data_IF_284981199148
#
_entry.id   IF_284981199148
#
_cell.length_a   1.000
_cell.length_b   1.000
_cell.length_c   1.000
_cell.angle_alpha   90.00
_cell.angle_beta   90.00
_cell.angle_gamma   90.00
#
_symmetry.space_group_name_H-M   'P 1'
#
loop_
_entity.id
_entity.type
_entity.pdbx_description
1 polymer ?
#
# COMPACT_ATOMS: atom_id res chain seq x y z
N UNK A 1 26.55 -16.76 -17.75
CA UNK A 1 25.51 -16.30 -17.37
C UNK A 1 25.17 -15.48 -16.06
N UNK A 2 24.59 -14.44 -16.36
CA UNK A 2 23.75 -13.81 -15.25
C UNK A 2 22.71 -13.93 -14.28
N UNK A 3 22.74 -14.02 -13.29
CA UNK A 3 21.69 -14.65 -12.30
C UNK A 3 20.86 -13.44 -12.06
N UNK A 4 19.57 -13.24 -12.07
CA UNK A 4 18.78 -12.30 -11.82
C UNK A 4 17.90 -12.72 -10.51
N UNK A 5 17.66 -12.24 -9.39
CA UNK A 5 17.20 -12.19 -8.40
C UNK A 5 15.86 -11.10 -8.23
N UNK A 6 15.04 -11.36 -9.01
CA UNK A 6 13.86 -10.56 -9.06
C UNK A 6 12.89 -10.18 -8.01
N UNK A 7 12.95 -9.80 -7.28
CA UNK A 7 12.24 -9.52 -6.12
C UNK A 7 11.17 -8.33 -6.03
N UNK A 8 9.74 -8.50 -5.24
CA UNK A 8 8.74 -8.11 -5.08
C UNK A 8 8.89 -6.95 -4.01
N UNK A 9 8.79 -5.68 -3.83
CA UNK A 9 8.96 -4.68 -2.67
C UNK A 9 7.55 -5.61 -1.63
N UNK A 10 8.68 -4.90 -0.58
CA UNK A 10 7.96 -5.26 0.92
C UNK A 10 6.82 -4.54 1.32
N UNK A 11 5.55 -4.92 1.90
CA UNK A 11 4.53 -4.22 2.22
C UNK A 11 4.86 -2.72 2.61
N UNK A 12 3.94 -2.07 1.96
CA UNK A 12 3.86 -0.22 2.01
C UNK A 12 2.26 -0.13 2.36
N UNK A 13 1.95 1.02 2.72
CA UNK A 13 0.53 1.86 3.14
C UNK A 13 -0.26 1.37 2.32
N UNK A 14 0.28 1.43 1.50
CA UNK A 14 -1.07 1.34 0.13
C UNK A 14 -1.56 -0.23 -0.11
N UNK A 15 -0.30 -1.23 0.52
CA UNK A 15 -1.07 -2.83 0.53
C UNK A 15 -1.80 -2.84 1.64
N UNK A 16 -1.25 -2.53 2.88
CA UNK A 16 -2.22 -2.35 4.65
C UNK A 16 -3.86 -1.50 4.06
N UNK A 17 -3.51 -0.91 3.28
CA UNK A 17 -4.84 0.21 3.36
C UNK A 17 -5.65 -0.11 1.87
N UNK A 18 -5.07 -0.86 1.17
CA UNK A 18 -6.32 -1.71 0.35
C UNK A 18 -6.29 -0.29 -0.62
N UNK A 19 -5.14 0.06 -1.16
CA UNK A 19 -5.71 1.71 -2.48
C UNK A 19 -4.60 0.83 -3.42
N UNK A 20 -4.50 0.98 -4.58
CA UNK A 20 -3.99 1.21 -5.31
C UNK A 20 -2.47 1.80 -6.03
N UNK A 21 -1.58 1.42 -5.72
CA UNK A 21 -0.25 2.53 -5.43
C UNK A 21 0.11 2.31 -6.93
N UNK A 22 0.29 1.84 -7.76
CA UNK A 22 0.85 2.04 -9.66
C UNK A 22 1.94 2.69 -8.76
N UNK A 23 2.41 3.93 -9.43
CA UNK A 23 3.40 5.07 -9.61
C UNK A 23 3.10 6.12 -7.94
N UNK A 24 2.03 6.03 -7.55
CA UNK A 24 1.49 6.33 -6.02
C UNK A 24 3.03 5.57 -5.18
N UNK A 25 3.96 6.93 -4.76
CA UNK A 25 4.55 6.42 -3.78
C UNK A 25 4.34 6.65 -2.37
N UNK A 26 4.60 5.30 -1.18
CA UNK A 26 4.09 5.00 -0.11
C UNK A 26 4.85 4.86 0.97
N UNK A 27 4.41 4.83 2.06
CA UNK A 27 5.41 4.46 2.68
C UNK A 27 5.64 3.14 3.21
N UNK A 28 6.22 2.45 3.63
CA UNK A 28 7.04 0.97 4.23
C UNK A 28 5.98 1.10 6.06
N UNK A 29 5.69 -0.11 5.86
CA UNK A 29 5.00 -0.58 7.41
C UNK A 29 5.85 -1.10 8.33
N UNK A 30 5.43 -1.14 9.07
CA UNK A 30 6.30 -1.99 10.44
C UNK A 30 6.53 -3.81 10.00
N UNK A 31 5.38 -4.30 9.44
CA UNK A 31 6.11 -5.36 8.81
C UNK A 31 6.48 -5.10 7.56
N UNK A 32 6.51 -4.31 6.57
CA UNK A 32 7.65 -4.05 5.62
C UNK A 32 9.23 -4.57 5.98
N UNK A 33 9.34 -3.75 6.89
CA UNK A 33 10.68 -3.60 8.04
C UNK A 33 10.94 -4.63 8.63
N UNK A 34 10.23 -5.30 8.98
CA UNK A 34 10.61 -7.31 9.37
C UNK A 34 10.65 -7.90 7.81
N UNK A 35 10.22 -8.09 7.25
CA UNK A 35 10.17 -8.72 5.93
C UNK A 35 11.39 -8.09 5.01
N UNK A 36 12.06 -7.01 5.12
CA UNK A 36 13.26 -6.52 4.94
C UNK A 36 14.35 -7.14 5.26
N UNK A 37 14.15 -7.79 6.51
CA UNK A 37 15.20 -8.06 7.89
C UNK A 37 14.82 -9.85 7.13
N UNK A 38 13.95 -10.43 7.08
CA UNK A 38 13.67 -12.04 6.68
C UNK A 38 14.54 -11.89 4.69
N UNK A 39 14.38 -10.80 4.16
CA UNK A 39 14.85 -10.87 3.21
C UNK A 39 16.96 -10.86 2.79
N UNK A 40 16.99 -9.81 4.42
CA UNK A 40 18.07 -9.37 3.93
C UNK A 40 18.74 -11.21 4.59
N UNK A 41 18.26 -11.85 5.66
CA UNK A 41 19.02 -12.87 6.42
C UNK A 41 18.81 -13.79 5.19
N UNK A 42 17.81 -13.77 4.03
CA UNK A 42 17.88 -15.09 3.24
C UNK A 42 19.35 -14.84 2.21
N UNK A 43 19.61 -13.62 1.43
CA UNK A 43 20.97 -13.18 1.17
C UNK A 43 22.22 -13.09 1.44
N UNK A 44 22.72 -13.33 2.85
CA UNK A 44 23.48 -13.37 3.42
C UNK A 44 24.70 -14.33 3.09
N UNK A 45 24.19 -15.57 2.48
CA UNK A 45 25.54 -16.44 1.76
C UNK A 45 25.38 -16.31 0.58
N UNK A 46 24.56 -15.59 -0.40
CA UNK A 46 24.20 -15.64 -2.09
C UNK A 46 24.84 -13.76 -2.48
N UNK A 47 26.60 -14.09 -3.22
CA UNK A 47 27.35 -13.39 -3.72
C UNK A 47 26.18 -12.21 -4.51
N UNK A 48 26.48 -11.22 -4.25
CA UNK A 48 25.72 -10.24 -5.27
C UNK A 48 26.53 -9.49 -5.45
N UNK A 49 26.43 -8.55 -6.57
CA UNK A 49 27.53 -8.33 -7.67
C UNK A 49 26.83 -6.60 -7.70
N UNK A 50 25.51 -6.87 -7.96
CA UNK A 50 24.54 -5.43 -8.36
C UNK A 50 23.35 -5.27 -7.78
N UNK A 51 23.20 -4.10 -6.94
CA UNK A 51 21.53 -4.05 -6.34
C UNK A 51 21.37 -2.85 -7.20
N UNK A 52 19.53 -3.16 -7.96
CA UNK A 52 19.12 -2.43 -8.29
C UNK A 52 17.46 -2.56 -8.03
N UNK A 53 17.23 -1.51 -8.12
CA UNK A 53 15.43 -0.61 -7.60
C UNK A 53 15.00 0.10 -8.37
N UNK A 54 13.26 -0.32 -8.28
CA UNK A 54 12.59 1.15 -8.83
C UNK A 54 12.98 2.23 -7.85
N UNK A 55 12.56 3.30 -8.76
CA UNK A 55 12.12 4.38 -7.85
C UNK A 55 11.46 4.32 -6.20
N UNK A 56 10.21 4.07 -6.38
CA UNK A 56 9.37 4.12 -5.29
C UNK A 56 10.19 3.80 -4.17
N UNK A 57 9.92 4.43 -2.96
CA UNK A 57 10.44 4.45 -1.71
C UNK A 57 10.23 2.81 -1.36
N UNK A 58 8.86 2.33 -1.04
CA UNK A 58 8.67 1.10 -0.81
C UNK A 58 10.40 -0.13 -1.87
N UNK A 59 10.00 -0.09 -2.98
CA UNK A 59 11.16 -0.34 -3.56
C UNK A 59 12.62 -0.14 -2.92
N UNK A 60 13.08 1.29 -2.67
CA UNK A 60 14.05 1.25 -2.28
C UNK A 60 14.76 0.66 -0.55
N UNK A 61 13.65 0.79 -0.06
CA UNK A 61 13.74 0.44 1.16
C UNK A 61 13.66 -1.54 1.38
N UNK A 62 12.96 -1.74 0.64
CA UNK A 62 13.13 -3.28 0.37
C UNK A 62 14.76 -4.17 0.28
N UNK A 63 15.73 -3.71 -0.08
CA UNK A 63 17.13 -3.41 -0.51
C UNK A 63 18.47 -2.93 0.24
N UNK A 64 17.51 -1.78 0.53
CA UNK A 64 18.37 -1.03 1.65
C UNK A 64 18.89 -1.60 3.00
N UNK A 65 18.80 -2.58 3.62
CA UNK A 65 19.67 -3.12 4.71
C UNK A 65 20.50 -4.17 3.91
N UNK A 66 20.36 -4.66 2.65
CA UNK A 66 21.60 -5.56 2.39
C UNK A 66 22.33 -4.46 1.44
N UNK A 67 22.35 -3.30 1.33
CA UNK A 67 22.69 -2.46 0.20
C UNK A 67 24.01 -1.78 1.79
N UNK A 68 23.59 -1.58 2.90
CA UNK A 68 24.69 -1.24 3.93
C UNK A 68 25.11 -2.02 4.09
N UNK A 69 24.82 -3.23 4.55
CA UNK A 69 25.73 -4.53 4.66
C UNK A 69 26.95 -5.21 4.19
N UNK A 70 26.25 -4.80 2.34
CA UNK A 70 27.09 -5.19 1.28
C UNK A 70 27.94 -4.13 1.06
N UNK A 71 28.25 -2.89 1.11
CA UNK A 71 28.70 -1.72 1.02
C UNK A 71 28.48 -1.33 -0.45
N UNK A 72 27.42 -2.02 -1.05
CA UNK A 72 27.11 -1.95 -2.48
C UNK A 72 26.22 -0.80 -2.78
N UNK A 73 26.02 0.06 -3.85
CA UNK A 73 24.82 1.69 -4.53
C UNK A 73 23.82 0.70 -4.74
N UNK A 74 23.01 1.36 -4.55
CA UNK A 74 21.71 0.74 -5.53
C UNK A 74 21.66 1.67 -6.60
N UNK A 75 20.84 1.22 -7.62
CA UNK A 75 21.37 1.44 -9.07
C UNK A 75 19.82 1.58 -9.34
N UNK A 76 19.15 2.68 -9.08
CA UNK A 76 17.85 3.21 -9.78
C UNK A 76 17.54 2.86 -11.36
N UNK A 77 16.37 2.25 -11.52
CA UNK A 77 15.80 2.01 -12.77
C UNK A 77 14.77 2.33 -13.28
N UNK A 78 14.00 3.15 -14.67
CA UNK A 78 12.28 3.22 -14.83
C UNK A 78 12.33 1.91 -15.23
N UNK A 79 13.21 1.10 -15.61
CA UNK A 79 12.09 -0.20 -16.65
C UNK A 79 11.82 -0.92 -14.89
N UNK A 80 12.18 -0.79 -13.42
CA UNK A 80 11.76 -1.72 -12.72
C UNK A 80 10.43 -1.24 -12.11
N UNK A 81 9.91 0.01 -12.12
CA UNK A 81 8.47 0.36 -12.34
C UNK A 81 7.29 -0.20 -12.23
N UNK A 82 6.05 0.32 -11.28
CA UNK A 82 5.68 -1.00 -11.64
C UNK A 82 4.63 -0.26 -13.30
N UNK A 83 3.03 -0.91 -12.80
CA UNK A 83 2.00 -0.72 -14.02
C UNK A 83 1.40 0.60 -13.57
N UNK A 84 1.09 1.68 -14.33
CA UNK A 84 0.32 2.50 -14.14
C UNK A 84 -1.24 2.14 -14.33
N UNK A 85 -2.02 2.84 -13.36
CA UNK A 85 -2.89 2.97 -13.10
C UNK A 85 -4.26 3.75 -13.34
N UNK A 86 -3.38 4.48 -14.10
CA UNK A 86 -4.19 6.02 -14.45
C UNK A 86 -5.09 6.52 -13.77
N UNK A 87 -6.40 6.79 -13.98
CA UNK A 87 -7.37 7.14 -12.89
C UNK A 87 -7.74 6.88 -11.70
N UNK A 88 -6.96 5.63 -11.34
CA UNK A 88 -7.51 4.66 -10.33
C UNK A 88 -5.80 4.80 -9.29
N UNK A 89 -5.20 5.83 -9.53
CA UNK A 89 -3.77 5.31 -9.26
C UNK A 89 -4.39 6.30 -7.55
N UNK A 90 -3.81 6.06 -6.40
CA UNK A 90 -4.06 5.86 -5.01
C UNK A 90 -5.73 5.45 -4.71
N UNK A 91 -6.70 5.26 -5.12
CA UNK A 91 -7.52 5.13 -5.35
C UNK A 91 -7.90 3.76 -4.52
N UNK A 92 -8.73 3.89 -3.13
CA UNK A 92 -9.34 2.41 -3.04
C UNK A 92 -10.01 1.56 -3.11
N UNK A 93 -9.08 0.06 -3.11
CA UNK A 93 -10.05 -0.82 -4.22
C UNK A 93 -12.07 -0.96 -3.91
N UNK A 94 -12.15 -0.65 -2.52
CA UNK A 94 -13.48 -0.41 -2.37
C UNK A 94 -14.63 0.92 -3.02
N UNK A 95 -13.98 1.98 -3.47
CA UNK A 95 -14.22 2.80 -4.28
C UNK A 95 -14.14 2.87 -5.53
N UNK A 96 -13.11 2.27 -5.70
CA UNK A 96 -13.37 1.73 -7.26
C UNK A 96 -14.67 0.66 -7.73
N UNK A 97 -14.71 -0.49 -6.86
CA UNK A 97 -15.71 -1.58 -7.08
C UNK A 97 -17.04 -0.96 -7.09
N UNK A 98 -16.92 0.56 -6.16
CA UNK A 98 -18.46 0.97 -5.97
C UNK A 98 -18.51 2.24 -7.36
N UNK A 99 -17.51 2.68 -7.74
CA UNK A 99 -17.40 4.17 -9.19
C UNK A 99 -17.19 3.43 -10.66
N UNK A 100 -16.80 2.60 -10.61
CA UNK A 100 -16.23 1.51 -11.72
C UNK A 100 -16.46 0.24 -11.53
N UNK A 101 -17.76 -0.04 -11.34
CA UNK A 101 -18.30 -1.73 -11.27
C UNK A 101 -18.50 -2.57 -12.34
N UNK A 102 -18.34 -2.00 -13.96
CA UNK A 102 -17.92 -2.87 -14.98
C UNK A 102 -16.31 -3.15 -14.98
N UNK A 103 -15.17 -1.77 -15.05
CA UNK A 103 -14.21 -1.99 -15.08
C UNK A 103 -13.67 -2.88 -13.99
N UNK A 104 -14.35 -2.81 -12.90
CA UNK A 104 -13.14 -3.30 -11.72
C UNK A 104 -13.81 -4.92 -11.64
N UNK A 105 -14.94 -5.49 -12.16
CA UNK A 105 -15.02 -6.61 -12.66
C UNK A 105 -14.44 -7.08 -13.55
N UNK A 106 -13.63 -6.40 -15.10
CA UNK A 106 -13.17 -6.70 -15.93
C UNK A 106 -11.39 -6.75 -15.52
N UNK A 107 -11.62 -6.41 -14.71
CA UNK A 107 -9.92 -5.86 -13.91
C UNK A 107 -9.77 -7.55 -13.29
N UNK A 108 -10.44 -7.88 -12.35
CA UNK A 108 -10.38 -8.78 -11.56
C UNK A 108 -10.69 -10.37 -12.83
N UNK A 109 -11.52 -10.17 -13.30
CA UNK A 109 -11.68 -11.63 -14.58
C UNK A 109 -10.55 -11.37 -15.41
N UNK A 110 -10.09 -9.95 -16.41
CA UNK A 110 -9.43 -10.44 -17.14
C UNK A 110 -7.93 -8.87 -17.07
N UNK A 111 -7.31 -8.78 -15.79
CA UNK A 111 -6.93 -8.14 -15.39
C UNK A 111 -5.90 -7.57 -16.71
N UNK A 112 -5.10 -8.59 -17.79
CA UNK A 112 -3.80 -8.32 -18.78
C UNK A 112 -4.34 -7.29 -19.37
N UNK A 113 -6.50 -7.24 -19.56
CA UNK A 113 -6.97 -6.26 -20.98
C UNK A 113 -6.76 -5.21 -19.77
N UNK A 114 -6.22 -4.52 -18.81
CA UNK A 114 -6.26 -3.04 -18.12
C UNK A 114 -6.76 -2.30 -19.46
N UNK A 115 -8.29 -1.80 -19.42
CA UNK A 115 -8.42 -0.56 -20.20
C UNK A 115 -8.21 0.73 -19.56
N UNK A 116 -8.42 0.98 -18.13
CA UNK A 116 -8.53 2.04 -17.37
C UNK A 116 -7.37 3.47 -17.56
N UNK A 117 -8.60 4.18 -18.21
CA UNK A 117 -7.49 5.52 -18.74
C UNK A 117 -6.18 5.78 -18.41
N UNK A 118 -5.16 6.04 -18.99
CA UNK A 118 -4.24 6.17 -18.28
C UNK A 118 -3.45 5.04 -18.11
N UNK A 119 -3.64 4.15 -18.02
CA UNK A 119 -3.19 2.54 -17.41
C UNK A 119 -2.38 2.24 -18.13
N UNK A 120 -0.98 1.54 -18.20
CA UNK A 120 -0.47 0.73 -19.04
C UNK A 120 -0.81 -0.28 -19.05
N UNK A 121 -0.34 -1.40 -20.55
CA UNK A 121 -0.81 -2.69 -20.51
C UNK A 121 -0.08 -3.45 -19.88
N UNK A 122 -0.18 -5.32 -19.85
CA UNK A 122 0.46 -5.23 -19.02
C UNK A 122 1.80 -5.87 -20.30
N UNK A 123 1.61 -6.32 -21.54
CA UNK A 123 2.64 -6.27 -22.69
C UNK A 123 3.64 -5.24 -22.59
N UNK A 124 3.19 -3.44 -22.20
CA UNK A 124 4.39 -2.71 -22.53
C UNK A 124 4.82 -2.49 -21.22
N UNK A 125 4.18 -3.31 -19.85
CA UNK A 125 5.34 -3.30 -18.23
C UNK A 125 6.22 -4.12 -18.80
N UNK A 126 5.91 -5.71 -19.35
CA UNK A 126 6.68 -6.19 -19.29
C UNK A 126 7.64 -6.30 -20.39
N UNK A 127 7.56 -6.18 -22.02
CA UNK A 127 8.71 -5.29 -22.89
C UNK A 127 9.82 -4.30 -22.18
N UNK A 128 9.05 -2.86 -21.34
CA UNK A 128 10.05 -2.80 -20.19
C UNK A 128 10.81 -3.50 -19.39
N UNK A 129 9.99 -3.76 -18.54
CA UNK A 129 11.12 -5.12 -17.73
C UNK A 129 11.99 -5.82 -18.50
N UNK A 130 11.85 -6.44 -19.45
CA UNK A 130 12.85 -7.32 -19.98
C UNK A 130 14.14 -6.58 -20.63
N UNK A 131 13.46 -5.10 -21.42
CA UNK A 131 14.40 -4.36 -21.97
C UNK A 131 15.38 -4.02 -20.69
N UNK A 132 15.37 -3.88 -19.39
CA UNK A 132 16.03 -3.59 -18.21
C UNK A 132 16.52 -4.41 -17.98
N UNK A 133 16.05 -5.82 -17.68
CA UNK A 133 16.65 -6.94 -16.74
C UNK A 133 17.82 -6.84 -18.29
N UNK A 134 17.89 -6.71 -19.43
CA UNK A 134 18.87 -7.08 -20.32
C UNK A 134 20.50 -6.59 -20.22
N UNK A 135 19.52 -4.86 -19.64
CA UNK A 135 20.64 -4.51 -19.48
C UNK A 135 21.39 -4.91 -18.12
N UNK A 136 20.92 -4.50 -17.09
CA UNK A 136 21.13 -4.92 -15.89
C UNK A 136 22.08 -6.28 -15.91
N UNK A 137 21.83 -7.01 -16.80
CA UNK A 137 22.46 -8.67 -17.33
C UNK A 137 23.88 -8.33 -17.82
N UNK A 138 24.13 -7.79 -18.83
CA UNK A 138 25.40 -6.67 -19.40
C UNK A 138 26.28 -6.11 -18.33
N UNK A 139 25.40 -5.11 -17.42
CA UNK A 139 26.49 -4.80 -16.51
C UNK A 139 26.86 -5.79 -15.10
N UNK A 140 26.57 -6.66 -14.59
CA UNK A 140 26.88 -7.41 -14.11
C UNK A 140 27.56 -8.85 -14.63
N UNK A 141 27.57 -9.35 -16.36
CA UNK A 141 28.34 -10.17 -16.52
C UNK A 141 27.45 -11.54 -15.92
N UNK A 142 28.78 -12.11 -16.04
CA UNK A 142 28.54 -13.73 -15.29
C UNK A 142 28.24 -13.51 -13.87
N UNK A 143 27.75 -12.51 -12.87
CA UNK A 143 27.44 -12.71 -11.72
C UNK A 143 26.05 -12.46 -11.39
N UNK A 144 25.63 -12.14 -10.01
CA UNK A 144 24.25 -11.88 -9.53
C UNK A 144 24.06 -10.51 -9.69
N UNK A 145 22.24 -9.77 -9.80
CA UNK A 145 22.33 -8.70 -9.98
C UNK A 145 20.77 -9.39 -8.64
N UNK A 146 20.70 -8.32 -7.36
CA UNK A 146 19.53 -8.75 -6.81
C UNK A 146 18.84 -7.34 -7.81
N UNK A 147 17.57 -7.48 -7.74
CA UNK A 147 16.32 -6.30 -8.49
C UNK A 147 14.98 -6.54 -7.50
N UNK A 148 15.24 -5.30 -7.36
CA UNK A 148 13.82 -4.84 -6.89
C UNK A 148 12.94 -4.35 -7.79
N UNK A 149 11.16 -4.84 -7.42
CA UNK A 149 9.96 -4.11 -8.45
C UNK A 149 8.39 -4.71 -7.77
N UNK A 150 7.52 -4.72 -8.81
CA UNK A 150 6.16 -4.75 -8.13
C UNK A 150 5.50 -5.99 -8.90
N UNK A 151 4.52 -5.53 -7.98
CA UNK A 151 3.68 -7.23 -8.42
C UNK A 151 2.83 -7.69 -9.70
N UNK A 152 2.81 -6.11 -10.11
CA UNK A 152 2.25 -6.56 -11.98
C UNK A 152 3.09 -6.30 -12.75
N UNK A 153 4.27 -6.29 -12.49
CA UNK A 153 5.54 -5.73 -13.68
C UNK A 153 6.23 -7.47 -13.34
N UNK A 154 6.46 -7.53 -12.42
CA UNK A 154 6.85 -9.17 -12.21
C UNK A 154 6.28 -10.14 -12.83
N UNK A 155 4.83 -10.40 -12.57
CA UNK A 155 4.08 -11.24 -13.16
C UNK A 155 4.02 -11.46 -14.52
N UNK A 156 3.60 -9.69 -15.24
CA UNK A 156 3.72 -9.64 -16.46
C UNK A 156 5.56 -9.99 -17.22
N UNK A 157 6.17 -9.70 -16.67
CA UNK A 157 7.47 -10.45 -17.20
C UNK A 157 7.40 -11.63 -17.46
N UNK A 158 7.70 -12.28 -15.82
CA UNK A 158 7.25 -13.94 -15.64
C UNK A 158 6.75 -14.62 -17.01
N UNK A 159 5.26 -13.70 -17.21
CA UNK A 159 4.69 -14.37 -18.72
C UNK A 159 5.45 -14.53 -19.72
N UNK A 160 5.71 -13.74 -20.20
CA UNK A 160 6.74 -12.80 -21.01
C UNK A 160 8.14 -14.14 -21.18
N UNK A 161 9.00 -14.05 -20.11
CA UNK A 161 10.27 -15.02 -19.73
C UNK A 161 9.88 -16.59 -20.05
N UNK A 162 8.16 -16.96 -20.16
CA UNK A 162 8.29 -18.30 -19.44
C UNK A 162 7.39 -18.68 -21.49
N UNK A 163 7.48 -17.94 -22.18
CA UNK A 163 6.39 -18.07 -23.62
C UNK A 163 4.79 -18.01 -23.21
N UNK A 164 4.66 -17.47 -21.96
CA UNK A 164 3.12 -17.92 -21.75
C UNK A 164 2.50 -16.87 -22.24
N UNK A 165 0.71 -17.08 -22.50
CA UNK A 165 -0.02 -15.63 -22.85
C UNK A 165 -0.37 -14.60 -21.51
N UNK A 166 -0.18 -13.58 -21.73
CA UNK A 166 -0.69 -12.53 -20.61
C UNK A 166 -2.10 -12.84 -19.97
N UNK A 167 -2.58 -13.85 -20.58
CA UNK A 167 -4.02 -14.47 -19.66
C UNK A 167 -3.38 -14.93 -18.41
N UNK A 168 -2.22 -15.83 -18.58
CA UNK A 168 -1.74 -15.93 -17.19
C UNK A 168 -1.60 -15.63 -16.34
N UNK A 169 -1.50 -14.24 -16.45
CA UNK A 169 -0.99 -13.38 -14.95
C UNK A 169 -1.54 -13.69 -13.83
N UNK A 170 -2.64 -14.25 -13.93
CA UNK A 170 -2.88 -14.36 -12.55
C UNK A 170 -3.14 -15.74 -12.32
N UNK A 171 -2.30 -16.69 -13.04
CA UNK A 171 -1.66 -18.69 -12.48
C UNK A 171 -0.58 -18.13 -12.23
N UNK A 172 0.36 -16.97 -12.68
CA UNK A 172 1.72 -16.43 -12.53
C UNK A 172 1.79 -16.12 -10.88
N UNK A 173 0.39 -15.12 -10.78
CA UNK A 173 0.10 -14.80 -9.26
C UNK A 173 0.94 -13.66 -9.07
N UNK A 174 0.60 -13.26 -8.14
CA UNK A 174 1.14 -11.90 -7.21
C UNK A 174 2.39 -11.62 -6.55
N UNK A 175 3.19 -13.15 -6.05
CA UNK A 175 3.87 -13.42 -5.25
C UNK A 175 3.99 -12.64 -3.80
N UNK A 176 4.03 -13.24 -2.65
CA UNK A 176 4.09 -12.33 -1.06
C UNK A 176 5.12 -10.85 -1.50
N UNK A 177 4.76 -9.79 -0.65
CA UNK A 177 5.77 -8.69 -0.77
C UNK A 177 7.08 -9.80 -0.06
N UNK A 178 8.65 -9.43 -0.72
CA UNK A 178 9.70 -9.67 -0.35
C UNK A 178 9.84 -11.38 -1.26
N UNK A 179 8.53 -11.63 -2.05
CA UNK A 179 8.89 -12.54 -2.65
C UNK A 179 9.81 -12.68 -3.35
N UNK A 180 10.59 -13.60 -3.96
CA UNK A 180 12.01 -14.12 -4.57
C UNK A 180 11.58 -15.06 -6.05
N UNK A 181 11.92 -14.17 -7.54
CA UNK A 181 12.30 -15.06 -8.21
C UNK A 181 13.64 -14.94 -8.98
N UNK A 182 14.00 -15.97 -9.54
CA UNK A 182 15.27 -16.82 -9.94
C UNK A 182 15.45 -16.79 -11.42
N UNK A 183 15.98 -16.03 -12.04
CA UNK A 183 16.10 -15.85 -14.02
C UNK A 183 17.54 -15.77 -14.07
N UNK A 184 17.66 -16.38 -15.24
CA UNK A 184 19.11 -16.67 -15.63
C UNK A 184 18.76 -15.46 -16.69
N UNK A 185 20.07 -15.00 -17.60
CA UNK A 185 20.06 -14.01 -18.63
C UNK A 185 21.43 -14.82 -19.36
N UNK A 186 21.30 -15.32 -20.69
CA UNK A 186 22.48 -15.80 -21.53
C UNK A 186 22.82 -14.57 -21.96
N UNK A 187 24.14 -14.50 -22.83
CA UNK A 187 24.59 -13.83 -23.88
C UNK A 187 24.38 -13.15 -24.44
N UNK A 188 22.86 -13.86 -25.48
CA UNK A 188 22.56 -13.32 -26.05
C UNK A 188 21.22 -12.48 -25.96
N UNK A 189 21.02 -12.93 -24.75
CA UNK A 189 19.54 -11.84 -23.62
C UNK A 189 18.39 -12.55 -23.68
N UNK A 190 18.42 -14.14 -24.14
CA UNK A 190 17.71 -14.88 -23.55
C UNK A 190 17.25 -15.17 -22.06
N UNK A 191 15.96 -15.55 -22.00
CA UNK A 191 15.69 -15.62 -20.69
C UNK A 191 15.26 -16.80 -19.66
N UNK A 192 15.59 -17.61 -18.61
CA UNK A 192 14.98 -18.60 -18.49
C UNK A 192 15.01 -18.54 -17.07
N UNK A 193 13.50 -18.82 -16.71
CA UNK A 193 13.34 -18.97 -14.77
C UNK A 193 13.39 -20.23 -14.33
N UNK A 194 14.32 -19.99 -13.55
CA UNK A 194 14.70 -21.06 -12.43
C UNK A 194 13.66 -21.53 -11.72
N UNK A 195 12.94 -20.18 -10.60
CA UNK A 195 11.91 -20.27 -10.01
C UNK A 195 11.15 -18.97 -9.64
N UNK A 196 9.89 -18.78 -9.37
CA UNK A 196 9.44 -17.65 -9.15
C UNK A 196 8.72 -17.63 -7.90
N UNK A 197 8.40 -16.76 -7.65
CA UNK A 197 7.55 -16.02 -6.10
C UNK A 197 7.74 -16.86 -4.97
N UNK A 198 9.32 -17.11 -5.11
CA UNK A 198 9.07 -17.19 -4.01
C UNK A 198 9.44 -16.87 -1.80
N UNK A 199 8.49 -17.04 -1.68
CA UNK A 199 8.91 -16.53 -0.48
C UNK A 199 8.83 -17.65 1.21
N UNK A 200 9.29 -18.61 1.03
CA UNK A 200 10.59 -19.41 2.02
C UNK A 200 10.86 -18.66 3.60
N UNK A 201 11.52 -17.83 2.99
CA UNK A 201 12.41 -16.96 4.26
C UNK A 201 10.81 -15.99 4.86
N UNK A 202 9.81 -16.27 4.69
CA UNK A 202 8.72 -15.62 5.44
C UNK A 202 8.36 -16.31 6.58
N UNK A 203 7.97 -15.96 7.15
CA UNK A 203 7.43 -16.85 8.50
C UNK A 203 5.69 -16.53 7.97
N UNK A 204 5.01 -17.39 8.61
CA UNK A 204 3.44 -17.09 8.15
C UNK A 204 3.20 -15.94 8.55
N UNK A 205 3.03 -15.20 9.75
CA UNK A 205 2.41 -13.82 10.21
C UNK A 205 3.04 -12.38 9.02
N UNK A 206 4.09 -12.64 8.70
CA UNK A 206 4.78 -11.81 7.57
C UNK A 206 4.19 -12.07 6.18
N UNK A 207 3.46 -13.05 5.71
CA UNK A 207 2.93 -13.42 4.56
C UNK A 207 1.93 -12.41 4.42
N UNK A 208 1.39 -12.47 3.21
CA UNK A 208 -0.03 -11.78 2.58
C UNK A 208 -1.12 -12.76 3.71
N UNK A 209 -2.08 -12.04 4.17
CA UNK A 209 -3.06 -12.93 4.37
C UNK A 209 -3.75 -13.41 3.49
N UNK A 210 -4.41 -12.66 2.02
CA UNK A 210 -4.67 -12.90 0.54
C UNK A 210 -3.84 -13.01 -0.08
N UNK A 211 -4.35 -14.43 -1.39
CA UNK A 211 -3.88 -14.30 -2.70
C UNK A 211 -4.43 -13.33 -3.32
N UNK A 212 -4.25 -12.95 -4.49
CA UNK A 212 -4.98 -11.69 -5.70
C UNK A 212 -4.91 -10.68 -5.20
N UNK A 213 -6.34 -10.36 -5.82
CA UNK A 213 -6.91 -9.47 -6.03
C UNK A 213 -7.98 -9.82 -4.91
N UNK A 214 -8.25 -9.36 -3.61
CA UNK A 214 -8.87 -9.48 -2.63
C UNK A 214 -10.88 -9.40 -2.62
N UNK A 215 -11.69 -10.45 -2.96
CA UNK A 215 -12.51 -10.02 -3.63
C UNK A 215 -13.13 -8.74 -2.62
N UNK A 216 -14.60 -8.26 -3.62
CA UNK A 216 -15.47 -7.14 -2.80
C UNK A 216 -15.90 -7.20 -0.89
N UNK A 217 -15.71 -8.54 -0.85
CA UNK A 217 -15.79 -8.69 0.76
C UNK A 217 -14.73 -8.33 1.75
N UNK A 218 -13.51 -7.59 1.34
CA UNK A 218 -12.63 -7.29 2.07
C UNK A 218 -12.40 -5.66 2.14
N UNK A 219 -12.75 -5.25 0.62
CA UNK A 219 -12.84 -3.71 0.29
C UNK A 219 -13.78 -2.83 1.05
N UNK A 220 -13.80 -1.83 1.73
CA UNK A 220 -14.54 -0.84 2.23
C UNK A 220 -14.49 0.24 0.77
N UNK A 221 -15.60 0.74 0.62
CA UNK A 221 -15.63 1.96 0.06
C UNK A 221 -15.78 3.22 1.38
N UNK A 222 -14.97 4.46 1.30
CA UNK A 222 -15.01 5.24 2.11
C UNK A 222 -15.30 6.77 1.28
N UNK A 223 -16.24 7.17 1.68
CA UNK A 223 -16.87 8.04 1.10
C UNK A 223 -17.75 9.40 1.95
N UNK A 224 -17.06 10.78 1.75
CA UNK A 224 -17.52 11.72 2.48
C UNK A 224 -18.83 11.12 3.03
N UNK A 225 -19.45 11.60 4.03
CA UNK A 225 -21.02 11.40 4.82
C UNK A 225 -22.00 12.37 3.72
N UNK A 226 -23.14 11.96 3.50
CA UNK A 226 -24.31 12.90 3.34
C UNK A 226 -25.16 12.78 4.30
N UNK A 227 -24.90 13.71 5.16
CA UNK A 227 -25.78 13.93 6.75
C UNK A 227 -27.40 13.75 6.20
N UNK A 228 -27.83 14.48 5.05
CA UNK A 228 -29.06 14.58 5.05
C UNK A 228 -29.90 13.29 4.57
N UNK A 229 -29.22 12.19 4.13
CA UNK A 229 -29.26 10.94 3.81
C UNK A 229 -29.12 9.92 5.26
N UNK A 230 -28.04 10.37 5.72
CA UNK A 230 -26.79 9.29 6.48
C UNK A 230 -26.75 9.40 8.34
N UNK A 231 -27.36 10.65 8.48
CA UNK A 231 -27.13 11.32 9.98
C UNK A 231 -27.98 10.11 10.75
N UNK A 232 -28.79 9.36 10.81
CA UNK A 232 -29.16 8.12 11.61
C UNK A 232 -27.93 6.92 11.86
N UNK A 233 -27.83 6.47 10.85
CA UNK A 233 -26.85 5.81 10.78
C UNK A 233 -25.56 6.14 11.11
N UNK A 234 -25.04 7.44 11.10
CA UNK A 234 -24.15 7.79 11.41
C UNK A 234 -24.01 8.13 12.87
N UNK A 235 -25.04 8.45 13.54
CA UNK A 235 -25.15 8.95 14.69
C UNK A 235 -25.11 7.82 15.30
N UNK A 236 -25.60 6.71 14.93
CA UNK A 236 -25.57 5.01 15.31
C UNK A 236 -24.09 4.32 15.65
N UNK A 237 -23.22 4.49 14.31
CA UNK A 237 -22.00 4.31 14.37
C UNK A 237 -21.43 4.94 15.53
N UNK A 238 -21.33 6.53 15.82
CA UNK A 238 -20.96 7.36 16.40
C UNK A 238 -21.29 6.65 18.24
N UNK A 239 -22.50 6.69 18.30
CA UNK A 239 -23.28 5.75 20.01
C UNK A 239 -21.91 4.57 19.83
N UNK A 240 -22.02 3.98 18.98
CA UNK A 240 -21.36 2.59 19.22
C UNK A 240 -19.66 2.77 19.65
N UNK A 241 -19.16 3.71 18.96
CA UNK A 241 -17.71 3.90 19.29
C UNK A 241 -18.28 4.47 20.64
N UNK A 242 -19.14 5.44 20.84
CA UNK A 242 -18.96 6.14 22.54
C UNK A 242 -18.85 4.92 23.54
N UNK A 243 -19.90 4.04 23.32
CA UNK A 243 -20.03 2.69 24.01
C UNK A 243 -18.54 1.86 24.69
N UNK A 244 -18.32 2.07 23.37
CA UNK A 244 -16.69 1.71 23.21
C UNK A 244 -15.64 2.15 24.19
N UNK A 245 -15.46 3.85 24.35
CA UNK A 245 -14.52 4.37 24.81
C UNK A 245 -14.72 4.99 26.04
N UNK A 246 -16.30 5.33 26.32
CA UNK A 246 -16.79 6.17 27.77
C UNK A 246 -17.14 5.08 28.34
N UNK A 247 -17.92 4.15 28.08
CA UNK A 247 -18.57 2.72 28.73
C UNK A 247 -20.51 2.88 28.08
N UNK A 248 -21.12 1.72 28.43
CA UNK A 248 -22.29 1.36 27.52
C UNK A 248 -23.39 2.72 28.90
N UNK A 249 -22.32 2.74 30.04
CA UNK A 249 -23.27 3.66 31.49
C UNK A 249 -23.44 5.09 31.39
N UNK A 250 -22.40 5.17 29.94
CA UNK A 250 -22.28 6.66 29.88
C UNK A 250 -23.32 7.45 28.72
N UNK A 251 -24.11 8.52 29.00
CA UNK A 251 -25.25 8.97 28.26
C UNK A 251 -24.63 9.24 27.11
N UNK A 252 -24.58 9.28 25.72
CA UNK A 252 -24.49 9.66 24.20
C UNK A 252 -25.10 11.00 23.73
N UNK A 253 -24.89 11.66 23.97
CA UNK A 253 -25.99 13.69 22.77
C UNK A 253 -25.37 13.41 21.89
N UNK A 254 -26.36 12.28 21.14
CA UNK A 254 -26.48 12.48 19.42
C UNK A 254 -27.07 13.65 19.20
N UNK A 255 -27.68 14.46 19.59
CA UNK A 255 -27.76 15.91 18.95
C UNK A 255 -26.87 16.62 18.82
N UNK A 256 -26.18 16.67 20.07
CA UNK A 256 -25.08 17.89 20.45
C UNK A 256 -23.82 17.00 18.94
N UNK A 257 -23.83 15.73 19.00
CA UNK A 257 -22.21 15.33 18.27
C UNK A 257 -22.62 15.37 16.69
N UNK A 258 -24.46 15.01 16.57
CA UNK A 258 -24.74 15.45 15.21
C UNK A 258 -24.45 16.76 14.52
N UNK A 259 -24.50 18.08 15.75
CA UNK A 259 -24.92 19.35 15.30
C UNK A 259 -22.94 19.56 14.89
N UNK A 260 -22.32 19.23 15.52
CA UNK A 260 -20.79 19.50 15.60
C UNK A 260 -20.37 18.75 13.93
N UNK A 261 -21.27 17.36 13.79
CA UNK A 261 -20.99 16.87 12.53
C UNK A 261 -21.59 18.09 11.24
N UNK A 262 -22.40 18.26 11.18
CA UNK A 262 -22.81 19.34 10.16
C UNK A 262 -21.87 20.55 10.23
N UNK A 263 -21.42 21.34 11.85
CA UNK A 263 -20.29 22.20 11.70
C UNK A 263 -18.61 21.56 10.66
N UNK A 264 -18.54 20.69 10.71
CA UNK A 264 -17.57 20.03 10.38
C UNK A 264 -17.45 19.92 8.98
N UNK A 265 -18.87 19.22 8.57
CA UNK A 265 -18.82 18.79 7.26
C UNK A 265 -19.06 20.36 6.71
N UNK A 266 -19.52 21.50 6.87
CA UNK A 266 -19.93 22.56 6.30
C UNK A 266 -18.58 22.98 6.30
N UNK A 267 -17.76 22.92 6.87
CA UNK A 267 -16.43 23.51 6.76
C UNK A 267 -15.00 22.65 5.90
N UNK A 268 -15.58 21.26 6.07
CA UNK A 268 -14.89 20.46 4.88
C UNK A 268 -15.56 19.02 5.13
N UNK A 269 -16.22 19.17 3.93
CA UNK A 269 -17.14 17.72 3.65
C UNK A 269 -16.56 16.07 3.58
N UNK A 270 -15.06 16.37 3.31
CA UNK A 270 -14.11 15.06 3.56
C UNK A 270 -13.43 14.78 4.53
N UNK A 271 -13.82 15.60 5.40
CA UNK A 271 -13.40 15.19 7.30
C UNK A 271 -14.58 14.80 7.94
N UNK A 272 -15.46 14.35 7.49
CA UNK A 272 -16.59 13.29 8.03
C UNK A 272 -16.73 12.00 6.96
N UNK A 273 -16.32 10.61 6.52
CA UNK A 273 -16.57 9.76 6.03
C UNK A 273 -17.29 8.61 6.45
N UNK A 274 -18.03 7.78 6.12
CA UNK A 274 -18.55 6.50 6.55
C UNK A 274 -18.28 5.58 5.47
N UNK A 275 -17.31 4.40 5.95
CA UNK A 275 -17.30 3.43 5.26
C UNK A 275 -18.17 2.27 5.35
N UNK A 276 -18.21 1.21 4.02
CA UNK A 276 -19.10 0.51 3.73
C UNK A 276 -18.61 -0.73 3.33
N UNK A 277 -19.23 -1.80 3.78
CA UNK A 277 -18.89 -3.13 3.09
C UNK A 277 -19.79 -3.49 2.80
N UNK A 278 -19.66 -3.90 1.22
CA UNK A 278 -20.97 -4.70 0.84
C UNK A 278 -21.60 -3.46 0.52
N UNK A 279 -21.83 -2.25 0.50
CA UNK A 279 -22.84 -1.49 0.92
C UNK A 279 -23.26 -1.02 2.49
N UNK A 280 -23.15 -1.79 3.12
CA UNK A 280 -23.77 -1.86 4.61
C UNK A 280 -22.53 -0.70 5.17
N UNK A 281 -22.89 0.24 5.65
CA UNK A 281 -22.34 1.10 6.73
C UNK A 281 -21.55 0.48 7.92
N UNK A 282 -20.93 0.12 8.30
CA UNK A 282 -19.93 -0.24 9.28
C UNK A 282 -18.80 0.25 9.89
N UNK A 283 -18.58 1.78 9.82
CA UNK A 283 -17.82 2.42 10.17
C UNK A 283 -17.74 3.82 9.98
N UNK A 284 -16.76 4.71 10.76
CA UNK A 284 -16.42 6.06 10.39
C UNK A 284 -15.49 6.55 10.39
N UNK A 285 -14.49 7.84 9.85
CA UNK A 285 -13.77 8.17 10.12
C UNK A 285 -14.08 9.55 10.43
N UNK A 286 -13.33 10.21 11.39
CA UNK A 286 -13.70 11.96 12.11
C UNK A 286 -12.30 12.83 12.16
N UNK A 287 -12.05 13.46 10.98
CA UNK A 287 -10.57 14.08 10.87
C UNK A 287 -10.92 15.55 11.23
N UNK A 288 -10.24 16.35 11.73
CA UNK A 288 -9.84 17.65 12.40
C UNK A 288 -8.40 18.24 11.72
N UNK A 289 -8.89 19.83 11.70
CA UNK A 289 -7.55 21.03 12.09
C UNK A 289 -7.31 21.23 13.81
N UNK A 290 -6.41 20.85 14.15
CA UNK A 290 -6.35 21.44 16.03
C UNK A 290 -5.56 22.64 16.03
N UNK A 291 -6.14 23.97 16.85
CA UNK A 291 -5.28 25.31 16.23
C UNK A 291 -4.10 25.27 17.14
N UNK A 292 -3.82 23.86 18.04
CA UNK A 292 -2.65 23.71 19.13
C UNK A 292 -1.53 23.19 18.04
N UNK A 293 -1.92 22.80 17.03
CA UNK A 293 -0.72 22.31 15.89
C UNK A 293 -0.54 23.17 14.57
N UNK A 294 0.65 22.63 14.39
CA UNK A 294 1.27 23.46 13.06
C UNK A 294 0.06 22.99 11.66
N UNK A 295 -0.06 24.48 10.68
CA UNK A 295 -0.78 24.49 10.08
C UNK A 295 -0.50 23.47 8.84
N UNK A 296 0.30 22.76 8.80
CA UNK A 296 0.64 21.24 8.00
C UNK A 296 0.47 20.15 8.50
N UNK A 297 -0.41 20.20 9.78
CA UNK A 297 -0.85 19.14 10.80
C UNK A 297 -2.32 18.67 10.07
N UNK A 298 -3.05 17.54 9.93
CA UNK A 298 -4.04 17.14 10.28
C UNK A 298 -4.30 16.06 11.14
N UNK A 299 -5.47 16.21 11.73
CA UNK A 299 -5.65 15.51 12.57
C UNK A 299 -6.97 14.67 12.33
N UNK A 300 -6.08 13.12 12.65
CA UNK A 300 -7.25 11.84 13.48
C UNK A 300 -7.98 12.03 14.45
N UNK A 301 -8.86 12.12 14.71
CA UNK A 301 -10.08 12.38 15.72
C UNK A 301 -10.42 10.75 15.74
N UNK A 302 -10.73 10.65 15.29
CA UNK A 302 -11.86 9.21 15.56
C UNK A 302 -11.37 8.14 14.13
N UNK A 303 -10.98 6.90 14.29
CA UNK A 303 -10.92 5.83 13.30
C UNK A 303 -12.00 4.54 13.68
N UNK A 304 -13.22 4.59 13.27
CA UNK A 304 -13.79 3.50 13.91
C UNK A 304 -14.58 2.73 13.00
N UNK A 305 -14.69 0.95 13.01
CA UNK A 305 -15.43 0.06 13.02
C UNK A 305 -16.21 -0.79 13.91
N UNK A 306 -17.01 -0.93 13.48
CA UNK A 306 -17.85 -2.47 14.56
C UNK A 306 -17.01 -3.03 14.85
N UNK A 307 -17.11 -3.34 15.73
CA UNK A 307 -16.13 -4.45 17.02
C UNK A 307 -15.99 -6.01 16.26
N UNK A 308 -17.08 -6.33 15.63
CA UNK A 308 -16.69 -7.64 14.49
C UNK A 308 -15.91 -8.01 13.86
N UNK A 309 -15.58 -6.46 13.16
CA UNK A 309 -14.26 -5.96 12.23
C UNK A 309 -13.39 -5.64 12.51
N UNK A 310 -12.63 -5.72 13.78
CA UNK A 310 -11.64 -4.88 14.47
C UNK A 310 -10.75 -5.52 14.24
N UNK A 311 -9.38 -5.19 14.44
CA UNK A 311 -8.26 -6.61 14.01
C UNK A 311 -8.01 -7.26 12.28
N UNK A 312 -8.87 -6.80 12.00
CA UNK A 312 -9.08 -7.54 10.54
C UNK A 312 -8.61 -7.29 8.92
N UNK A 313 -7.86 -5.57 9.60
CA UNK A 313 -7.76 -4.59 8.30
C UNK A 313 -7.97 -3.14 8.06
N UNK A 314 -9.60 -3.41 8.57
CA UNK A 314 -10.94 -2.23 8.22
C UNK A 314 -9.92 -0.95 8.59
N UNK A 315 -9.63 -0.82 9.71
CA UNK A 315 -9.19 0.76 10.39
C UNK A 315 -8.27 1.09 9.30
N UNK A 316 -7.44 0.48 8.94
CA UNK A 316 -6.50 0.74 7.88
C UNK A 316 -6.53 1.27 7.01
N UNK A 317 -7.90 1.01 6.20
CA UNK A 317 -8.78 1.32 5.41
C UNK A 317 -9.03 2.97 5.55
N UNK A 318 -9.63 3.07 6.95
CA UNK A 318 -9.82 4.34 7.32
C UNK A 318 -8.63 5.46 7.25
N UNK A 319 -7.64 4.65 7.83
CA UNK A 319 -6.15 5.41 7.85
C UNK A 319 -5.76 5.57 6.28
N UNK A 320 -6.14 5.22 5.26
CA UNK A 320 -5.55 5.54 3.84
C UNK A 320 -6.27 6.45 3.14
N UNK A 321 -8.23 6.29 3.88
CA UNK A 321 -8.86 7.97 3.62
C UNK A 321 -8.06 8.67 3.58
N UNK A 322 -7.99 8.95 5.50
CA UNK A 322 -7.60 10.12 6.12
C UNK A 322 -6.10 10.45 5.47
N UNK A 323 -5.75 9.62 5.46
CA UNK A 323 -4.06 9.94 4.88
C UNK A 323 -4.18 10.51 2.98
N UNK A 324 -5.06 10.02 2.35
CA UNK A 324 -4.85 10.36 1.12
C UNK A 324 -5.82 12.09 1.14
N UNK A 325 -6.99 12.55 1.99
CA UNK A 325 -7.28 13.26 2.11
C UNK A 325 -6.66 14.56 2.93
N UNK A 326 -5.51 14.58 3.62
CA UNK A 326 -4.56 14.91 4.15
C UNK A 326 -3.36 15.38 3.08
N UNK A 327 -2.71 14.66 2.34
CA UNK A 327 -2.30 14.81 1.25
C UNK A 327 -2.66 15.71 0.22
N UNK A 328 -3.86 15.13 -0.21
CA UNK A 328 -4.75 16.19 -1.34
C UNK A 328 -4.86 17.32 -0.52
N UNK A 329 -4.77 17.94 0.06
CA UNK A 329 -5.19 19.61 1.21
C UNK A 329 -3.63 19.73 1.47
N UNK A 330 -2.57 18.86 1.10
CA UNK A 330 -1.27 19.71 0.88
C UNK A 330 -0.51 19.65 2.96
N UNK A 331 -0.92 19.14 3.58
CA UNK A 331 -0.89 18.84 5.08
C UNK A 331 0.45 17.46 4.78
N UNK A 332 1.37 17.88 5.46
CA UNK A 332 2.91 16.99 6.14
C UNK A 332 2.41 16.09 6.97
N UNK A 333 2.08 15.81 7.74
CA UNK A 333 1.80 15.34 8.95
C UNK A 333 0.79 14.86 9.58
N UNK A 334 0.42 13.49 9.35
CA UNK A 334 -1.32 13.24 10.25
C UNK A 334 -0.76 12.99 11.84
N UNK A 335 -1.50 13.24 12.29
CA UNK A 335 -1.39 13.23 13.86
C UNK A 335 -2.88 12.46 14.56
N UNK A 336 -2.40 11.88 15.80
CA UNK A 336 -3.56 10.95 15.94
C UNK A 336 -3.51 11.32 17.50
N UNK A 337 -4.36 11.61 18.74
CA UNK A 337 -4.40 11.08 19.99
C UNK A 337 -3.34 9.98 20.32
N UNK A 338 -2.47 9.92 21.04
CA UNK A 338 -2.12 8.10 22.04
C UNK A 338 -3.42 7.48 22.24
N UNK A 339 -3.12 6.09 21.20
CA UNK A 339 -4.22 4.94 21.26
C UNK A 339 -4.32 4.54 22.89
N UNK A 340 -6.05 4.50 22.99
CA UNK A 340 -6.33 3.69 23.97
C UNK A 340 -6.97 2.56 23.90
N UNK A 341 -7.44 2.00 22.72
CA UNK A 341 -8.06 1.33 22.36
C UNK A 341 -7.24 0.43 21.45
N UNK A 342 -7.14 -1.08 21.40
CA UNK A 342 -6.28 -2.07 21.18
C UNK A 342 -6.11 -2.17 19.57
N UNK A 343 -7.62 -1.58 19.11
CA UNK A 343 -7.46 -1.38 17.35
C UNK A 343 -7.02 0.16 17.12
N UNK A 344 -6.83 0.91 17.95
CA UNK A 344 -6.07 2.53 17.35
C UNK A 344 -4.28 2.26 17.55
N UNK A 345 -4.41 1.01 18.65
CA UNK A 345 -2.64 0.99 18.74
C UNK A 345 -1.95 0.41 17.43
N UNK A 346 -3.15 -0.57 17.42
CA UNK A 346 -2.70 -1.75 15.36
C UNK A 346 -2.42 -0.90 14.61
N UNK A 347 -3.24 0.18 14.36
CA UNK A 347 -2.65 1.32 13.31
C UNK A 347 -1.57 1.91 13.50
N UNK A 348 -1.64 2.63 14.77
CA UNK A 348 -0.40 3.85 14.91
C UNK A 348 0.80 3.04 15.04
N UNK A 349 1.11 1.67 15.41
CA UNK A 349 2.36 0.46 15.42
C UNK A 349 2.44 -0.13 14.25
N UNK A 350 1.46 -0.16 13.08
CA UNK A 350 1.79 -0.58 11.66
C UNK A 350 2.12 0.49 11.05
N UNK A 351 1.96 1.55 10.91
CA UNK A 351 1.90 2.75 10.15
C UNK A 351 3.54 3.44 10.75
N UNK A 352 4.17 2.97 12.05
CA UNK A 352 5.33 3.40 12.61
C UNK A 352 5.09 4.89 12.97
N UNK A 353 3.99 5.45 13.28
CA UNK A 353 3.82 6.55 14.29
C UNK A 353 4.67 7.15 15.43
N UNK A 354 5.29 8.34 15.14
CA UNK A 354 6.25 8.67 16.41
C UNK A 354 5.22 9.47 16.99
N UNK A 355 5.91 9.56 18.67
CA UNK A 355 5.42 11.02 19.41
C UNK A 355 5.76 11.74 19.22
N UNK A 356 4.85 12.99 19.11
CA UNK A 356 4.93 14.33 18.37
C UNK A 356 5.86 15.23 19.30
N UNK A 357 6.84 16.14 18.44
CA UNK A 357 7.66 16.57 19.62
C UNK A 357 7.11 17.75 19.92
N UNK A 358 6.81 17.87 21.21
CA UNK A 358 6.47 19.11 21.91
C UNK A 358 4.72 18.71 22.41
N UNK A 359 4.36 17.64 22.32
CA UNK A 359 2.56 17.35 22.61
C UNK A 359 2.76 16.34 23.21
N UNK A 360 2.55 16.15 24.57
CA UNK A 360 2.43 14.71 25.31
C UNK A 360 1.47 13.28 25.13
N UNK A 361 0.32 14.16 24.08
CA UNK A 361 -1.08 13.17 24.22
C UNK A 361 -0.75 12.73 22.70
N UNK A 362 0.16 13.10 21.72
CA UNK A 362 -0.26 13.10 20.11
C UNK A 362 0.82 12.26 19.72
N UNK A 363 0.43 11.43 18.82
CA UNK A 363 1.42 10.26 17.56
C UNK A 363 1.78 11.36 16.22
N UNK A 364 2.69 11.32 15.66
CA UNK A 364 2.70 11.57 14.17
C UNK A 364 3.52 10.52 13.10
N UNK A 365 2.57 10.90 11.85
CA UNK A 365 3.38 10.26 10.95
C UNK A 365 3.80 11.43 9.66
N UNK A 366 4.80 11.49 9.34
CA UNK A 366 4.93 11.96 7.85
C UNK A 366 4.26 11.34 6.77
N UNK A 367 3.43 12.27 5.80
CA UNK A 367 2.49 11.87 5.14
C UNK A 367 2.99 11.22 4.01
N UNK A 368 4.75 11.96 3.45
CA UNK A 368 4.87 11.61 1.61
C UNK A 368 6.38 10.60 2.07
N UNK A 369 6.73 10.07 1.25
CA UNK A 369 7.85 9.52 1.35
C UNK A 369 9.26 10.29 1.16
N UNK A 370 10.12 10.27 1.41
CA UNK A 370 11.19 10.93 0.88
C UNK A 370 11.42 10.93 -0.55
N UNK A 371 12.18 11.71 -1.20
CA UNK A 371 12.94 11.53 -2.70
C UNK A 371 13.33 11.00 -2.67
N UNK A 372 13.69 10.05 -3.77
CA UNK A 372 14.84 9.09 -4.32
C UNK A 372 15.79 9.62 -4.19
N UNK A 373 16.80 9.62 -3.81
CA UNK A 373 17.92 9.71 -2.97
C UNK A 373 19.63 9.37 -4.16
N UNK A 374 18.72 8.64 -5.07
CA UNK A 374 19.45 8.00 -6.20
C UNK A 374 19.15 8.53 -7.60
N UNK A 375 20.38 8.67 -8.46
CA UNK A 375 19.84 8.97 -9.90
C UNK A 375 19.21 7.96 -10.95
N UNK A 376 17.96 8.69 -10.96
CA UNK A 376 16.93 7.75 -11.88
C UNK A 376 17.91 7.62 -13.35
N UNK A 377 18.26 6.22 -13.95
CA UNK A 377 18.51 5.82 -15.12
C UNK A 377 17.41 5.05 -15.78
N UNK A 378 17.48 5.49 -17.13
CA UNK A 378 16.93 4.19 -18.05
C UNK A 378 17.76 3.68 -18.52
#
# INVERSE_FOLDING_TARGET
MANIYLVRHCESEGNACRRTQAQTDALVTTKGYLQNEMLRRRFRDIPIDGIYSSDAFRSIMTVEPIAKERGLPIRVRIHLREVTTGVWEDMAWGNIAKEYPKESKDWDEHPWANTTPGASTFQQVADRLLFGLRRIAREVGDGNALCVSHSCTIKAGLCAMMGRPMSDVKVVGHGDNTSVSLIHVDREGNFSVEYMNDGSHLPPELRRAWSGVAGADINMAVDPVDLDKESEVLEELARAHARQTEGAEVPFDGAEWLARARELTAYNPDYLAVCRLKGRPVGFVWMENEEETPEDCGHVRTMFVLPELQGKGYTEQLFGYAAHVFRYQGKRVLTVSVPRLPEDRRVVERFTFTPMRGFRDRMALELFSPPCPYPILA
#
